data_IF_362499599185
#
_entry.id   IF_362499599185
#
_cell.length_a   1.000
_cell.length_b   1.000
_cell.length_c   1.000
_cell.angle_alpha   90.00
_cell.angle_beta   90.00
_cell.angle_gamma   90.00
#
_symmetry.space_group_name_H-M   'P 1'
#
loop_
_entity.id
_entity.type
_entity.pdbx_description
1 polymer ?
#
# COMPACT_ATOMS: atom_id res chain seq x y z
N UNK A 1 -22.97 16.14 -17.02
CA UNK A 1 -22.06 16.45 -16.01
C UNK A 1 -21.06 14.72 -15.74
N UNK A 2 -20.09 14.58 -16.20
CA UNK A 2 -19.61 13.90 -15.68
C UNK A 2 -19.09 13.18 -14.37
N UNK A 3 -19.29 12.15 -13.57
CA UNK A 3 -19.11 11.84 -12.18
C UNK A 3 -17.68 11.68 -12.12
N UNK A 4 -16.99 11.78 -10.51
CA UNK A 4 -15.89 11.45 -10.13
C UNK A 4 -16.06 10.28 -9.03
N UNK A 5 -15.16 9.49 -9.35
CA UNK A 5 -14.89 7.80 -8.44
C UNK A 5 -14.05 8.04 -7.45
N UNK A 6 -13.97 8.03 -6.22
CA UNK A 6 -13.40 8.13 -5.05
C UNK A 6 -12.86 6.78 -4.31
N UNK A 7 -11.67 6.37 -4.07
CA UNK A 7 -11.33 5.33 -3.33
C UNK A 7 -10.55 6.18 -2.58
N UNK A 8 -11.73 5.56 -1.01
CA UNK A 8 -11.48 6.58 -0.07
C UNK A 8 -11.18 5.35 1.65
N UNK A 9 -10.04 5.33 1.89
CA UNK A 9 -9.29 4.32 3.19
C UNK A 9 -9.56 5.41 4.49
N UNK A 10 -9.79 5.01 5.46
CA UNK A 10 -9.62 6.11 6.47
C UNK A 10 -10.08 4.89 7.42
N UNK A 11 -9.59 5.61 8.57
CA UNK A 11 -9.46 5.08 10.43
C UNK A 11 -10.87 5.44 11.05
N UNK A 12 -11.87 5.84 10.51
CA UNK A 12 -12.86 6.54 11.34
C UNK A 12 -13.74 6.12 11.80
N UNK A 13 -14.00 4.28 11.69
CA UNK A 13 -14.78 3.74 12.34
C UNK A 13 -14.11 3.32 13.51
N UNK A 14 -13.14 3.10 13.70
CA UNK A 14 -12.11 2.79 14.81
C UNK A 14 -12.26 4.29 15.85
N UNK A 15 -11.90 5.26 15.36
CA UNK A 15 -12.03 6.59 15.83
C UNK A 15 -13.59 6.82 16.95
N UNK A 16 -14.77 6.42 16.01
CA UNK A 16 -15.82 6.61 16.11
C UNK A 16 -16.36 5.66 17.43
N UNK A 17 -15.51 3.94 17.43
CA UNK A 17 -16.09 2.98 18.37
C UNK A 17 -15.25 3.59 19.60
N UNK A 18 -13.69 3.79 19.59
CA UNK A 18 -13.35 4.52 20.51
C UNK A 18 -13.92 5.78 21.67
N UNK A 19 -15.01 6.21 20.72
CA UNK A 19 -15.73 7.56 21.05
C UNK A 19 -14.99 8.97 21.03
N UNK A 20 -13.79 9.31 19.87
CA UNK A 20 -13.18 10.03 19.87
C UNK A 20 -13.80 10.84 18.41
N UNK A 21 -13.63 11.94 18.89
CA UNK A 21 -14.19 13.21 18.53
C UNK A 21 -13.34 14.51 17.90
N UNK A 22 -13.15 15.02 16.38
CA UNK A 22 -12.68 15.88 16.00
C UNK A 22 -12.31 17.48 17.18
N UNK A 23 -11.19 17.57 17.71
CA UNK A 23 -10.81 18.80 18.43
C UNK A 23 -10.56 19.84 17.64
N UNK A 24 -10.51 20.90 18.16
CA UNK A 24 -10.92 22.50 17.28
C UNK A 24 -9.47 21.99 17.30
N UNK A 25 -8.08 22.12 16.14
CA UNK A 25 -7.19 22.66 16.32
C UNK A 25 -6.02 23.69 15.26
N UNK A 26 -5.31 24.51 16.40
CA UNK A 26 -4.88 25.83 15.31
C UNK A 26 -4.32 25.24 14.05
N UNK A 27 -3.56 23.22 14.27
CA UNK A 27 -2.29 23.29 13.30
C UNK A 27 -2.66 21.74 13.28
N UNK A 28 -2.72 21.57 12.53
CA UNK A 28 -3.36 20.14 12.26
C UNK A 28 -1.74 19.48 12.32
N UNK A 29 -1.77 18.09 13.04
CA UNK A 29 -0.76 16.97 13.17
C UNK A 29 0.22 16.84 11.52
N UNK A 30 -0.74 16.82 10.83
CA UNK A 30 -0.58 16.00 9.29
C UNK A 30 -0.32 17.33 8.02
N UNK A 31 0.51 17.57 7.51
CA UNK A 31 0.25 18.52 6.64
C UNK A 31 -0.41 18.25 5.17
N UNK A 32 -1.32 18.62 4.34
CA UNK A 32 -1.69 18.49 3.06
C UNK A 32 -0.81 18.24 2.22
N UNK A 33 -0.54 17.03 1.51
CA UNK A 33 0.46 16.51 0.46
C UNK A 33 -0.12 16.21 -0.31
N UNK A 34 1.17 16.87 -2.01
CA UNK A 34 0.32 16.25 -3.28
C UNK A 34 1.62 15.37 -3.98
N UNK A 35 1.61 14.35 -4.29
CA UNK A 35 2.84 13.80 -5.18
C UNK A 35 2.50 13.43 -6.82
N UNK A 36 2.75 14.31 -7.35
CA UNK A 36 2.43 14.90 -8.99
C UNK A 36 2.80 13.15 -9.31
N UNK A 37 1.71 12.97 -10.71
CA UNK A 37 2.19 11.96 -11.26
C UNK A 37 3.76 11.64 -12.22
N UNK A 38 4.00 12.63 -12.45
CA UNK A 38 5.49 12.53 -13.13
C UNK A 38 6.38 12.52 -11.74
N UNK A 39 6.42 12.50 -11.04
CA UNK A 39 7.30 12.41 -9.56
C UNK A 39 7.11 10.71 -9.47
N UNK A 40 5.97 10.75 -9.29
CA UNK A 40 5.72 9.05 -9.02
C UNK A 40 6.30 8.45 -9.97
N UNK A 41 5.95 8.85 -11.19
CA UNK A 41 6.63 7.56 -12.27
C UNK A 41 8.10 7.61 -12.46
N UNK A 42 9.00 9.06 -12.25
CA UNK A 42 10.25 9.11 -12.08
C UNK A 42 10.95 8.40 -10.41
N UNK A 43 10.05 8.20 -10.09
CA UNK A 43 10.62 7.34 -8.50
C UNK A 43 10.46 6.04 -8.66
N UNK A 44 9.36 5.62 -9.41
CA UNK A 44 9.67 4.00 -9.67
C UNK A 44 10.52 3.96 -10.88
N UNK A 45 10.98 4.70 -11.92
CA UNK A 45 11.69 3.66 -12.56
C UNK A 45 13.32 4.10 -11.54
N UNK A 46 13.26 4.64 -10.91
CA UNK A 46 15.24 5.03 -10.13
C UNK A 46 14.85 3.49 -9.51
N UNK A 47 13.75 3.39 -8.69
CA UNK A 47 13.83 1.93 -7.49
C UNK A 47 14.05 0.95 -8.48
N UNK A 48 13.48 0.49 -10.34
CA UNK A 48 14.04 -0.37 -10.74
C UNK A 48 15.49 -0.32 -11.05
N UNK A 49 16.63 1.02 -11.55
CA UNK A 49 17.52 1.19 -11.70
C UNK A 49 18.52 0.90 -10.22
N UNK A 50 18.06 0.67 -9.15
CA UNK A 50 18.56 0.78 -7.87
C UNK A 50 18.92 -0.99 -6.81
N UNK A 51 17.25 -1.36 -7.08
CA UNK A 51 16.57 -1.84 -6.34
C UNK A 51 17.35 -3.63 -7.24
N UNK A 52 18.16 -4.39 -6.53
CA UNK A 52 18.50 -5.64 -7.14
C UNK A 52 19.15 -6.35 -5.79
N UNK A 53 18.25 -7.28 -5.89
CA UNK A 53 18.50 -8.37 -5.15
C UNK A 53 17.38 -9.21 -4.49
N UNK A 54 17.54 -10.39 -4.03
CA UNK A 54 16.93 -11.67 -3.63
C UNK A 54 15.97 -11.02 -2.13
N UNK A 55 16.46 -10.32 -1.66
CA UNK A 55 15.60 -9.56 -0.27
C UNK A 55 14.78 -8.75 -0.34
N UNK A 56 13.99 -8.48 -1.75
CA UNK A 56 13.10 -7.28 -1.71
C UNK A 56 11.64 -8.19 -1.91
N UNK A 57 10.95 -8.12 -0.86
CA UNK A 57 9.60 -8.00 -1.23
C UNK A 57 8.79 -7.61 -1.96
N UNK A 58 9.54 -7.04 -3.26
CA UNK A 58 9.01 -5.92 -4.11
C UNK A 58 9.27 -4.67 -4.38
N UNK A 59 9.10 -3.86 -5.57
CA UNK A 59 9.26 -2.38 -6.06
C UNK A 59 7.92 -1.23 -5.16
N UNK A 60 8.62 -0.95 -4.52
CA UNK A 60 7.41 -0.24 -3.77
C UNK A 60 7.80 1.59 -3.40
N UNK A 61 7.31 2.93 -3.43
CA UNK A 61 7.23 3.67 -3.27
C UNK A 61 6.11 3.85 -1.61
N UNK A 62 7.10 4.11 -1.15
CA UNK A 62 6.13 4.42 0.70
C UNK A 62 5.72 6.20 0.69
N UNK A 63 4.84 6.54 0.38
CA UNK A 63 4.37 8.14 0.56
C UNK A 63 4.50 8.13 1.76
N UNK A 64 4.78 9.56 2.35
CA UNK A 64 5.12 10.35 3.69
C UNK A 64 4.96 11.67 3.41
N UNK A 65 4.63 12.42 4.43
CA UNK A 65 4.67 13.76 4.89
C UNK A 65 5.92 14.25 5.58
N UNK A 66 6.61 15.43 5.16
CA UNK A 66 7.97 15.44 6.08
C UNK A 66 7.37 15.44 7.27
N UNK A 67 6.57 15.39 8.56
CA UNK A 67 6.32 15.46 9.53
C UNK A 67 6.21 13.79 9.86
N UNK A 68 5.78 12.96 9.12
CA UNK A 68 5.83 11.01 9.08
C UNK A 68 6.97 10.41 8.39
N UNK A 69 7.71 11.17 8.13
CA UNK A 69 8.89 10.75 7.42
C UNK A 69 9.75 9.60 8.28
N UNK A 70 10.42 10.31 9.77
CA UNK A 70 10.32 9.10 10.63
C UNK A 70 9.87 7.79 10.76
N UNK A 71 8.71 7.46 10.34
CA UNK A 71 7.72 6.50 10.68
C UNK A 71 7.36 5.67 9.57
N UNK A 72 8.06 6.68 8.34
CA UNK A 72 7.55 6.17 6.98
C UNK A 72 5.38 6.01 6.77
N UNK A 73 5.00 6.75 7.11
CA UNK A 73 3.64 6.61 7.69
C UNK A 73 2.68 7.93 7.15
N UNK A 74 1.86 7.69 6.17
CA UNK A 74 0.97 9.13 5.53
C UNK A 74 0.31 9.33 6.55
N UNK A 75 -0.66 8.66 7.78
CA UNK A 75 -0.97 9.35 8.89
C UNK A 75 -0.57 8.25 9.82
N UNK A 76 -0.91 8.86 11.23
CA UNK A 76 0.20 8.00 12.53
C UNK A 76 -0.86 6.45 12.53
N UNK A 77 -1.35 6.01 12.42
CA UNK A 77 -2.10 4.78 12.04
C UNK A 77 -2.42 4.24 10.69
N UNK A 78 -1.90 5.27 9.86
CA UNK A 78 -1.59 4.21 8.31
C UNK A 78 -0.29 4.65 7.42
N UNK A 79 -0.30 3.57 6.72
CA UNK A 79 0.65 3.70 5.58
C UNK A 79 0.35 3.20 4.16
N UNK A 80 0.69 4.31 3.40
CA UNK A 80 0.33 3.99 2.11
C UNK A 80 1.62 3.86 1.40
N UNK A 81 1.59 2.99 0.62
CA UNK A 81 2.68 2.46 -1.28
C UNK A 81 1.90 2.44 -1.75
N UNK A 82 2.44 3.02 -3.47
CA UNK A 82 2.58 2.46 -4.45
C UNK A 82 3.48 0.93 -4.82
N UNK A 83 2.63 0.16 -5.02
CA UNK A 83 3.71 -0.97 -5.40
C UNK A 83 3.41 -0.96 -6.78
N UNK A 84 4.60 -2.05 -7.48
CA UNK A 84 4.89 -2.41 -8.83
C UNK A 84 5.42 -3.31 -9.18
N UNK A 85 5.23 -4.43 -10.02
CA UNK A 85 6.12 -5.11 -10.65
C UNK A 85 6.67 -5.17 -11.87
N UNK A 86 7.41 -5.70 -12.11
CA UNK A 86 7.58 -6.01 -13.52
C UNK A 86 7.11 -6.83 -14.42
N UNK A 87 6.73 -7.10 -16.05
CA UNK A 87 6.47 -7.93 -16.39
C UNK A 87 7.19 -9.23 -16.42
N UNK A 88 6.41 -10.59 -15.51
CA UNK A 88 7.08 -12.10 -15.87
C UNK A 88 7.64 -12.07 -14.47
N UNK A 89 8.01 -11.00 -13.36
CA UNK A 89 7.84 -11.08 -11.97
C UNK A 89 6.94 -11.37 -10.81
N UNK A 90 7.20 -12.03 -9.78
CA UNK A 90 6.56 -12.29 -8.78
C UNK A 90 6.93 -12.14 -7.69
N UNK A 91 6.26 -11.52 -6.26
CA UNK A 91 6.47 -11.72 -4.96
C UNK A 91 6.57 -12.64 -4.30
N UNK A 92 7.83 -12.37 -3.21
CA UNK A 92 7.89 -14.01 -2.68
C UNK A 92 6.80 -14.14 -1.98
N UNK A 93 6.36 -15.31 -1.47
CA UNK A 93 5.04 -15.37 -0.44
C UNK A 93 5.88 -14.91 0.72
N UNK A 94 4.50 -14.15 1.45
CA UNK A 94 5.01 -13.47 2.57
C UNK A 94 3.56 -13.38 3.54
N UNK A 95 3.73 -12.67 4.88
CA UNK A 95 3.28 -12.22 5.76
C UNK A 95 3.27 -11.16 6.82
N UNK A 96 2.35 -10.46 7.31
CA UNK A 96 2.46 -9.70 8.13
C UNK A 96 1.49 -9.37 8.66
N UNK A 97 0.91 -8.79 9.98
CA UNK A 97 0.08 -8.41 11.09
C UNK A 97 -1.06 -7.12 11.13
N UNK A 98 -0.62 -6.50 9.85
CA UNK A 98 -1.40 -5.56 9.38
C UNK A 98 -2.24 -6.18 8.20
N UNK A 99 -3.82 -5.64 8.39
CA UNK A 99 -4.54 -5.50 7.11
C UNK A 99 -4.13 -4.80 6.18
N UNK A 100 -3.98 -4.90 4.82
CA UNK A 100 -3.76 -4.30 3.46
C UNK A 100 -4.88 -4.39 2.46
N UNK A 101 -4.84 -3.24 2.39
CA UNK A 101 -6.69 -2.92 0.82
C UNK A 101 -5.53 -2.26 0.24
N UNK A 102 -5.93 -3.41 -1.21
CA UNK A 102 -5.09 -2.99 -2.68
C UNK A 102 -5.85 -2.53 -3.45
N UNK A 103 -5.67 -1.50 -4.07
CA UNK A 103 -6.21 -0.73 -5.52
C UNK A 103 -5.72 -1.22 -6.53
N UNK A 104 -5.66 -2.11 -7.74
CA UNK A 104 -5.15 -2.16 -8.88
C UNK A 104 -5.47 -1.03 -9.53
N UNK A 105 -4.76 -0.70 -10.01
CA UNK A 105 -4.61 0.88 -10.79
C UNK A 105 -4.24 0.13 -12.80
N UNK A 106 -3.24 -0.68 -12.57
CA UNK A 106 -2.68 -1.14 -13.53
C UNK A 106 -2.64 -2.70 -13.35
N UNK A 107 -2.97 -3.51 -14.19
CA UNK A 107 -2.31 -5.28 -14.02
C UNK A 107 -3.22 -6.15 -14.71
N UNK A 108 -3.32 -5.81 -16.07
CA UNK A 108 -3.58 -6.51 -16.98
C UNK A 108 -2.69 -8.10 -17.17
N UNK A 109 -3.68 -9.19 -16.93
CA UNK A 109 -2.78 -10.47 -16.55
C UNK A 109 -2.02 -10.86 -15.22
N UNK A 110 -2.47 -10.02 -14.40
CA UNK A 110 -2.30 -10.36 -12.69
C UNK A 110 -2.89 -10.60 -11.84
N UNK A 111 -2.62 -11.23 -10.60
CA UNK A 111 -3.22 -11.90 -9.87
C UNK A 111 -2.37 -11.83 -8.31
N UNK A 112 -3.20 -11.58 -7.26
CA UNK A 112 -2.82 -12.03 -6.12
C UNK A 112 -3.28 -13.87 -5.50
N UNK A 113 -2.57 -14.29 -4.92
CA UNK A 113 -2.83 -15.31 -3.94
C UNK A 113 -2.87 -14.69 -2.71
N UNK A 114 -3.91 -15.18 -2.16
CA UNK A 114 -4.11 -14.95 -0.58
C UNK A 114 -4.66 -15.85 -0.13
N UNK A 115 -3.92 -16.83 0.84
CA UNK A 115 -4.24 -18.34 1.65
C UNK A 115 -4.73 -19.19 0.30
N UNK A 116 -3.65 -19.28 -0.76
CA UNK A 116 -3.55 -20.34 -1.59
C UNK A 116 -4.94 -20.09 -2.84
N UNK A 117 -5.54 -19.41 -2.76
CA UNK A 117 -6.61 -18.52 -3.78
C UNK A 117 -6.10 -17.61 -4.31
N UNK A 118 -6.20 -17.77 -5.52
CA UNK A 118 -6.21 -16.89 -6.29
C UNK A 118 -7.09 -15.88 -6.52
N UNK A 119 -6.77 -14.50 -7.57
CA UNK A 119 -7.71 -13.20 -7.01
C UNK A 119 -6.78 -12.62 -8.65
N UNK A 120 -7.60 -12.81 -9.86
CA UNK A 120 -7.23 -12.15 -10.68
C UNK A 120 -7.99 -10.73 -10.85
N UNK A 121 -6.87 -10.19 -11.12
CA UNK A 121 -6.69 -8.62 -11.52
C UNK A 121 -7.39 -7.78 -12.56
N UNK A 122 -8.36 -6.37 -12.39
CA UNK A 122 -9.12 -5.59 -13.22
C UNK A 122 -8.67 -4.09 -12.95
N UNK A 123 -8.10 -3.35 -13.35
CA UNK A 123 -8.37 -2.04 -13.29
C UNK A 123 -9.17 -1.96 -12.23
N UNK A 124 -9.37 -1.17 -10.95
CA UNK A 124 -10.25 -0.89 -10.16
C UNK A 124 -10.50 -1.55 -9.16
N UNK A 125 -10.04 -3.07 -9.42
CA UNK A 125 -10.24 -4.08 -8.70
C UNK A 125 -9.68 -3.61 -6.87
N UNK A 126 -10.58 -4.04 -6.25
CA UNK A 126 -10.10 -3.96 -4.79
C UNK A 126 -10.13 -5.00 -3.69
N UNK A 127 -8.69 -5.36 -3.22
CA UNK A 127 -8.20 -6.67 -2.50
C UNK A 127 -8.11 -6.32 -1.28
N UNK A 128 -8.47 -7.10 -0.06
CA UNK A 128 -8.49 -7.27 1.18
C UNK A 128 -7.92 -8.06 1.84
N UNK A 129 -6.56 -8.54 1.97
CA UNK A 129 -5.41 -8.98 2.85
C UNK A 129 -5.68 -9.07 4.40
N UNK A 130 -6.10 -10.07 4.82
CA UNK A 130 -6.28 -10.15 6.35
C UNK A 130 -4.64 -10.28 7.05
N UNK A 131 -4.84 -9.63 8.14
CA UNK A 131 -4.15 -9.49 9.06
C UNK A 131 -3.17 -11.56 9.29
N UNK A 132 -2.06 -11.70 8.71
CA UNK A 132 -1.00 -12.80 9.19
C UNK A 132 -1.54 -13.52 7.57
N UNK A 133 -2.48 -13.70 6.86
CA UNK A 133 -2.56 -14.15 5.57
C UNK A 133 -1.62 -14.21 4.76
N UNK A 134 -1.49 -15.91 4.04
CA UNK A 134 0.19 -15.60 3.46
C UNK A 134 -0.47 -14.89 1.78
N UNK A 135 0.36 -14.46 1.35
CA UNK A 135 -0.20 -13.58 0.47
C UNK A 135 1.16 -13.31 -0.70
N UNK A 136 1.14 -13.14 -1.79
CA UNK A 136 1.65 -12.70 -2.77
C UNK A 136 1.10 -11.92 -4.41
N UNK A 137 2.00 -11.17 -4.97
CA UNK A 137 1.47 -10.89 -6.36
C UNK A 137 2.00 -10.80 -7.28
N UNK A 138 1.49 -11.44 -8.58
CA UNK A 138 2.42 -12.20 -9.69
C UNK A 138 1.67 -11.70 -11.03
N UNK A 139 3.04 -10.69 -11.92
CA UNK A 139 2.58 -10.20 -13.25
C UNK A 139 2.88 -11.25 -14.33
N UNK A 140 1.63 -11.47 -14.94
CA UNK A 140 2.08 -12.94 -15.81
C UNK A 140 1.65 -11.77 -17.15
N UNK A 141 1.60 -10.45 -16.69
CA UNK A 141 0.92 -9.55 -18.51
C UNK A 141 2.57 -8.97 -18.79
N UNK A 142 2.07 -8.11 -19.98
CA UNK A 142 3.18 -7.53 -20.35
C UNK A 142 3.51 -5.90 -20.04
N UNK A 143 2.49 -5.91 -19.11
CA UNK A 143 3.01 -4.21 -18.58
C UNK A 143 3.56 -4.17 -17.37
N UNK A 144 4.61 -3.37 -16.86
CA UNK A 144 4.38 -3.37 -15.29
C UNK A 144 2.58 -3.03 -14.26
N UNK A 145 2.79 -3.99 -13.44
CA UNK A 145 1.58 -3.62 -13.04
C UNK A 145 2.28 -2.64 -11.91
N UNK A 146 1.07 -2.04 -11.10
CA UNK A 146 0.89 -0.69 -10.39
C UNK A 146 -0.15 -1.06 -9.47
N UNK A 147 -0.33 -1.09 -8.49
CA UNK A 147 -1.67 -1.04 -7.28
C UNK A 147 -0.87 -0.31 -5.78
N UNK A 148 -1.73 0.65 -5.55
CA UNK A 148 -2.30 1.31 -4.17
C UNK A 148 -2.28 0.19 -2.43
N UNK A 149 -1.52 0.21 -1.85
CA UNK A 149 -1.71 -0.36 -0.94
C UNK A 149 -1.93 0.47 0.01
N UNK A 150 -2.90 0.32 1.08
CA UNK A 150 -3.34 0.86 2.29
C UNK A 150 -2.99 0.13 3.50
N UNK A 151 -2.41 0.35 4.72
CA UNK A 151 -2.22 -0.53 5.28
C UNK A 151 -2.05 -0.05 6.51
N UNK A 152 -3.12 -0.58 8.05
CA UNK A 152 -3.01 -0.28 9.00
C UNK A 152 -1.77 -0.44 10.29
N UNK A 153 -0.95 -0.16 9.45
CA UNK A 153 0.92 -0.75 9.59
C UNK A 153 1.24 0.80 10.40
N UNK A 154 1.34 1.23 10.78
CA UNK A 154 1.62 2.06 11.26
C UNK A 154 1.12 2.16 13.28
N UNK A 155 -0.02 1.67 13.11
CA UNK A 155 0.05 1.12 14.73
C UNK A 155 0.74 0.10 14.56
N UNK A 156 1.53 -0.51 13.99
CA UNK A 156 2.33 -1.89 14.87
C UNK A 156 3.90 -0.94 14.62
N UNK A 157 3.93 -0.29 13.66
CA UNK A 157 5.30 0.48 13.98
C UNK A 157 5.45 1.38 14.96
N UNK A 158 4.43 2.26 15.39
CA UNK A 158 4.16 3.34 16.44
C UNK A 158 4.77 1.72 17.80
N UNK A 159 3.85 1.09 17.57
CA UNK A 159 4.06 -0.03 18.98
C UNK A 159 5.35 -1.04 18.98
N UNK A 160 6.06 -1.05 17.86
CA UNK A 160 7.50 -1.69 18.15
C UNK A 160 6.60 -3.16 17.78
N UNK A 161 6.19 -3.58 16.77
CA UNK A 161 4.77 -4.70 17.21
C UNK A 161 4.98 -5.38 15.53
N UNK A 162 5.39 -4.95 14.60
CA UNK A 162 5.21 -5.27 13.34
C UNK A 162 6.10 -6.62 12.94
N UNK A 163 5.35 -7.40 12.70
CA UNK A 163 5.59 -8.34 12.27
C UNK A 163 5.64 -8.89 10.85
N UNK A 164 6.30 -9.54 10.19
CA UNK A 164 6.41 -9.37 9.14
C UNK A 164 7.56 -10.66 8.95
N UNK A 165 6.76 -11.86 8.00
CA UNK A 165 8.00 -12.99 7.59
C UNK A 165 7.43 -13.30 6.17
N UNK A 166 8.62 -13.91 5.54
CA UNK A 166 8.41 -14.87 4.92
C UNK A 166 7.97 -16.40 4.79
N UNK A 167 7.31 -16.33 3.55
CA UNK A 167 6.30 -18.17 4.22
C UNK A 167 6.98 -19.02 3.42
#
# INVERSE_FOLDING_TARGET
>A
TEGAVLWVVTNEPLLAFEGFRAAAVERTPIDAVHFPAAEIARQLDRIYEVAKGDDTAGFAIIFSSARQEGSRNIMPSLTLGLNSLPPGESQRPHRHNSVAVALVIQGEGCWSTVDGRRKDWSPWATTVTPPTAVHSHHNGGTKRALFLIVQDGGLYYHARTMGFSFA
#
